data_IF_925248691195
#
_entry.id   IF_925248691195
#
_cell.length_a   1.000
_cell.length_b   1.000
_cell.length_c   1.000
_cell.angle_alpha   90.00
_cell.angle_beta   90.00
_cell.angle_gamma   90.00
#
_symmetry.space_group_name_H-M   'P 1'
#
loop_
_entity.id
_entity.type
_entity.pdbx_description
1 polymer ?
#
# COMPACT_ATOMS: atom_id res chain seq x y z
N UNK A 1 -35.07 2.53 -34.54
CA UNK A 1 -33.87 3.60 -34.30
C UNK A 1 -33.26 2.47 -34.01
N UNK A 2 -31.73 2.66 -35.37
CA UNK A 2 -30.79 1.55 -35.06
C UNK A 2 -30.25 2.24 -34.10
N UNK A 3 -29.87 1.46 -33.33
CA UNK A 3 -28.58 1.39 -32.29
C UNK A 3 -27.12 1.55 -33.38
N UNK A 4 -27.12 2.44 -33.62
CA UNK A 4 -25.43 2.41 -33.89
C UNK A 4 -24.57 2.12 -32.92
N UNK A 5 -24.02 1.19 -33.15
CA UNK A 5 -23.55 0.55 -32.24
C UNK A 5 -21.61 1.56 -33.25
N UNK A 6 -20.64 2.01 -31.84
CA UNK A 6 -19.54 2.49 -32.52
C UNK A 6 -18.41 1.76 -32.71
N UNK A 7 -17.81 1.86 -33.31
CA UNK A 7 -16.36 0.89 -33.46
C UNK A 7 -15.40 1.54 -33.54
N UNK A 8 -14.05 1.25 -32.44
CA UNK A 8 -12.40 1.83 -32.59
C UNK A 8 -11.89 0.39 -32.99
N UNK A 9 -10.64 0.24 -33.61
CA UNK A 9 -9.56 -0.50 -33.95
C UNK A 9 -8.37 0.22 -33.69
N UNK A 10 -7.70 -0.88 -32.56
CA UNK A 10 -5.78 -0.33 -32.05
C UNK A 10 -5.06 -1.24 -32.98
N UNK A 11 -4.50 -0.37 -33.78
CA UNK A 11 -3.29 -1.43 -34.52
C UNK A 11 -2.07 -2.07 -33.29
N UNK A 12 -1.89 -3.26 -33.67
CA UNK A 12 -0.88 -3.94 -32.58
C UNK A 12 0.76 -4.40 -33.38
N UNK A 13 1.59 -3.91 -32.76
CA UNK A 13 2.90 -4.39 -33.53
C UNK A 13 3.34 -5.96 -32.46
N UNK A 14 2.95 -6.21 -31.92
CA UNK A 14 3.66 -7.02 -30.41
C UNK A 14 2.59 -7.91 -30.02
N UNK A 15 2.21 -9.08 -30.91
CA UNK A 15 1.19 -10.67 -29.97
C UNK A 15 1.47 -10.86 -29.10
N UNK A 16 2.56 -10.65 -28.30
CA UNK A 16 2.88 -10.89 -26.86
C UNK A 16 2.24 -9.68 -26.21
N UNK A 17 1.82 -8.40 -26.40
CA UNK A 17 0.56 -7.76 -25.66
C UNK A 17 -0.38 -8.14 -26.24
N UNK A 18 -1.06 -8.66 -26.71
CA UNK A 18 -2.70 -9.05 -26.94
C UNK A 18 -3.01 -10.27 -26.00
N UNK A 19 -1.67 -10.97 -26.21
CA UNK A 19 -2.01 -12.15 -25.03
C UNK A 19 -1.98 -11.73 -23.60
N UNK A 20 -0.89 -10.72 -23.34
CA UNK A 20 -0.86 -10.25 -21.71
C UNK A 20 -2.15 -9.38 -21.87
N UNK A 21 -2.90 -8.23 -22.29
CA UNK A 21 -4.35 -7.52 -22.72
C UNK A 21 -5.43 -8.21 -22.13
N UNK A 22 -5.55 -9.74 -23.11
CA UNK A 22 -6.26 -10.70 -22.79
C UNK A 22 -6.39 -11.36 -21.61
N UNK A 23 -4.86 -11.94 -21.35
CA UNK A 23 -5.09 -12.59 -20.14
C UNK A 23 -5.48 -14.37 -20.34
N UNK A 24 -5.12 -14.54 -19.31
CA UNK A 24 -5.46 -16.23 -19.57
C UNK A 24 -7.27 -16.97 -19.53
N UNK A 25 -7.84 -17.04 -20.67
CA UNK A 25 -9.12 -17.56 -20.99
C UNK A 25 -9.76 -16.37 -20.89
N UNK A 26 -9.16 -15.46 -21.90
CA UNK A 26 -9.45 -14.05 -21.94
C UNK A 26 -10.26 -12.92 -20.75
N UNK A 27 -9.41 -13.34 -19.70
CA UNK A 27 -9.68 -13.39 -17.93
C UNK A 27 -10.00 -11.53 -17.94
N UNK A 28 -8.81 -11.01 -18.39
CA UNK A 28 -8.91 -9.23 -18.13
C UNK A 28 -9.59 -8.56 -19.32
N UNK A 29 -9.67 -9.32 -20.47
CA UNK A 29 -10.69 -8.85 -21.27
C UNK A 29 -11.81 -9.03 -21.50
N UNK A 30 -12.73 -9.73 -20.64
CA UNK A 30 -14.03 -9.86 -20.05
C UNK A 30 -14.41 -8.78 -18.73
N UNK A 31 -12.80 -8.83 -17.98
CA UNK A 31 -13.51 -7.67 -17.04
C UNK A 31 -13.89 -6.22 -17.52
N UNK A 32 -12.73 -6.13 -18.70
CA UNK A 32 -12.99 -4.44 -18.95
C UNK A 32 -14.18 -4.37 -19.62
N UNK A 33 -14.83 -5.62 -20.79
CA UNK A 33 -16.07 -5.48 -21.33
C UNK A 33 -17.14 -5.21 -20.36
N UNK A 34 -16.95 -6.22 -19.09
CA UNK A 34 -17.97 -6.47 -18.26
C UNK A 34 -18.47 -4.91 -17.65
N UNK A 35 -17.09 -4.44 -17.58
CA UNK A 35 -17.31 -3.06 -16.86
C UNK A 35 -17.50 -1.32 -17.35
N UNK A 36 -17.04 -1.92 -18.73
CA UNK A 36 -17.20 -0.73 -19.57
C UNK A 36 -18.25 -0.72 -20.41
N UNK A 37 -18.86 -2.16 -20.33
CA UNK A 37 -20.22 -2.68 -21.06
C UNK A 37 -19.74 -2.29 -22.97
N UNK A 38 -18.66 -2.72 -23.03
CA UNK A 38 -18.14 -3.11 -24.37
C UNK A 38 -18.05 -4.42 -24.80
N UNK A 39 -17.79 -4.34 -25.98
CA UNK A 39 -16.92 -6.23 -26.75
C UNK A 39 -15.33 -5.80 -26.89
N UNK A 40 -14.72 -6.46 -26.77
CA UNK A 40 -13.18 -6.56 -27.16
C UNK A 40 -13.01 -7.97 -27.83
N UNK A 41 -12.41 -7.49 -29.25
CA UNK A 41 -11.91 -8.61 -29.87
C UNK A 41 -10.90 -8.25 -30.93
N UNK A 42 -9.58 -9.35 -30.36
CA UNK A 42 -8.37 -9.37 -31.30
C UNK A 42 -9.00 -10.10 -32.57
N UNK A 43 -8.85 -9.32 -33.59
CA UNK A 43 -8.40 -9.97 -34.82
C UNK A 43 -7.38 -9.72 -36.06
N UNK A 44 -6.53 -10.28 -36.67
CA UNK A 44 -5.36 -10.14 -36.58
C UNK A 44 -4.33 -9.46 -36.14
N UNK A 45 -3.92 -8.51 -36.36
CA UNK A 45 -2.84 -7.56 -35.93
C UNK A 45 -4.10 -5.98 -35.27
N UNK A 46 -5.29 -6.27 -34.95
CA UNK A 46 -5.92 -5.06 -34.37
C UNK A 46 -6.70 -5.77 -33.36
N UNK A 47 -6.95 -4.71 -32.34
CA UNK A 47 -7.97 -4.97 -31.49
C UNK A 47 -9.52 -3.96 -32.08
N UNK A 48 -10.40 -4.54 -31.81
CA UNK A 48 -11.49 -3.84 -32.08
C UNK A 48 -12.14 -3.58 -30.79
N UNK A 49 -13.12 -2.53 -30.68
CA UNK A 49 -13.88 -2.19 -29.66
C UNK A 49 -15.07 -1.86 -30.06
N UNK A 50 -16.04 -2.61 -29.19
CA UNK A 50 -17.94 -2.29 -30.24
C UNK A 50 -18.30 -2.11 -29.20
N UNK A 51 -19.70 -0.60 -29.00
CA UNK A 51 -20.17 -0.33 -27.95
C UNK A 51 -21.12 0.59 -28.40
N UNK A 52 -21.90 1.35 -27.20
CA UNK A 52 -21.81 3.12 -27.17
C UNK A 52 -20.99 3.43 -27.49
N UNK A 53 -20.90 4.82 -28.07
CA UNK A 53 -19.73 5.45 -28.73
C UNK A 53 -18.85 6.77 -27.43
N UNK A 54 -20.09 6.93 -26.43
CA UNK A 54 -18.87 7.40 -25.22
C UNK A 54 -17.93 6.43 -24.44
N UNK A 55 -18.69 4.97 -24.23
CA UNK A 55 -17.78 3.80 -23.53
C UNK A 55 -17.02 3.38 -24.33
N UNK A 56 -17.06 2.98 -26.22
CA UNK A 56 -15.97 2.62 -26.89
C UNK A 56 -15.03 4.01 -26.76
N UNK A 57 -15.36 4.79 -26.45
CA UNK A 57 -13.64 6.20 -26.50
C UNK A 57 -13.17 5.93 -25.25
N UNK A 58 -13.49 5.65 -23.56
CA UNK A 58 -12.80 5.01 -22.41
C UNK A 58 -12.39 4.10 -23.14
N UNK A 59 -13.15 2.97 -22.95
CA UNK A 59 -12.29 1.53 -23.43
C UNK A 59 -10.97 1.94 -24.20
N UNK A 60 -11.57 2.36 -25.43
CA UNK A 60 -10.05 2.59 -26.53
C UNK A 60 -9.00 2.91 -25.95
N UNK A 61 -9.07 4.42 -24.73
CA UNK A 61 -8.33 4.76 -24.13
C UNK A 61 -7.59 4.18 -22.96
N UNK A 62 -8.40 3.25 -21.99
CA UNK A 62 -8.10 2.00 -21.54
C UNK A 62 -6.86 1.27 -21.87
N UNK A 63 -7.42 0.49 -23.09
CA UNK A 63 -7.22 0.07 -24.03
C UNK A 63 -5.21 -0.11 -23.97
N UNK A 64 -5.19 1.45 -24.63
CA UNK A 64 -4.07 2.25 -24.81
C UNK A 64 -3.38 2.55 -23.86
N UNK A 65 -3.48 2.69 -22.33
CA UNK A 65 -2.68 2.93 -21.76
C UNK A 65 -2.39 1.27 -21.04
N UNK A 66 -3.01 0.40 -20.56
CA UNK A 66 -2.92 -0.89 -20.85
C UNK A 66 -1.16 -1.48 -21.21
N UNK A 67 -1.60 -1.19 -22.69
CA UNK A 67 -0.62 -1.54 -23.86
C UNK A 67 0.56 -0.92 -23.49
N UNK A 68 0.36 0.19 -22.93
CA UNK A 68 1.85 0.83 -22.75
C UNK A 68 2.47 0.52 -21.45
N UNK A 69 1.48 0.18 -20.59
CA UNK A 69 2.28 -0.39 -19.39
C UNK A 69 2.68 -2.07 -19.39
N UNK A 70 2.00 -2.49 -20.54
CA UNK A 70 2.93 -3.81 -20.84
C UNK A 70 4.32 -3.83 -21.61
N UNK A 71 4.03 -2.24 -22.18
CA UNK A 71 5.30 -2.76 -23.68
C UNK A 71 6.59 -1.98 -22.29
N UNK A 72 6.62 -1.14 -21.43
CA UNK A 72 7.35 -1.11 -20.15
C UNK A 72 7.49 -1.88 -19.23
N UNK A 73 7.00 -3.36 -19.23
CA UNK A 73 7.23 -4.23 -19.21
C UNK A 73 6.69 -4.77 -17.70
N UNK A 74 5.41 -4.31 -17.40
CA UNK A 74 4.76 -4.51 -15.97
C UNK A 74 3.66 -5.57 -16.77
N UNK A 75 3.43 -6.82 -15.80
CA UNK A 75 2.34 -7.57 -15.91
C UNK A 75 0.71 -7.15 -15.48
N UNK A 76 -0.01 -7.22 -15.85
CA UNK A 76 -1.60 -7.18 -15.97
C UNK A 76 -1.80 -8.12 -15.19
N UNK A 77 -2.73 -7.69 -14.14
CA UNK A 77 -3.57 -8.91 -13.17
C UNK A 77 -5.09 -7.64 -13.17
N UNK A 78 -6.17 -8.74 -12.62
CA UNK A 78 -7.49 -8.42 -11.93
C UNK A 78 -7.16 -7.04 -11.54
N UNK A 79 -6.14 -6.82 -10.84
CA UNK A 79 -6.42 -5.78 -9.61
C UNK A 79 -5.79 -4.48 -10.54
N UNK A 80 -4.65 -4.54 -11.02
CA UNK A 80 -4.12 -3.34 -12.09
C UNK A 80 -5.32 -2.92 -13.00
N UNK A 81 -5.89 -3.52 -13.84
CA UNK A 81 -7.04 -3.56 -14.33
C UNK A 81 -8.32 -2.80 -13.84
N UNK A 82 -8.38 -3.41 -12.58
CA UNK A 82 -9.63 -2.79 -11.79
C UNK A 82 -9.85 -1.30 -11.46
N UNK A 83 -8.05 -0.97 -11.26
CA UNK A 83 -7.71 0.76 -10.57
C UNK A 83 -7.69 1.09 -11.52
N UNK A 84 -6.65 0.61 -13.14
CA UNK A 84 -6.97 1.57 -14.56
C UNK A 84 -8.73 2.24 -14.86
N UNK A 85 -9.49 1.28 -14.48
CA UNK A 85 -10.59 1.75 -15.14
C UNK A 85 -11.68 2.59 -13.97
N UNK A 86 -11.20 2.28 -12.66
CA UNK A 86 -11.58 3.07 -11.48
C UNK A 86 -10.87 4.69 -11.71
N UNK A 87 -9.77 4.90 -12.52
CA UNK A 87 -8.86 5.94 -12.33
C UNK A 87 -10.26 6.98 -14.01
N UNK A 88 -9.65 6.30 -15.40
CA UNK A 88 -10.37 6.45 -15.96
C UNK A 88 -11.83 6.81 -16.02
N UNK A 89 -12.80 6.04 -15.03
CA UNK A 89 -14.35 6.99 -14.97
C UNK A 89 -14.29 7.80 -14.11
N UNK A 90 -13.23 8.58 -12.87
CA UNK A 90 -13.11 9.56 -12.87
C UNK A 90 -12.76 10.42 -13.09
N UNK A 91 -12.19 10.27 -14.59
CA UNK A 91 -11.49 11.47 -15.50
C UNK A 91 -9.84 11.55 -15.10
N UNK A 92 -9.22 10.79 -14.42
CA UNK A 92 -8.02 10.97 -14.05
C UNK A 92 -7.17 9.98 -14.50
N UNK A 93 -7.52 9.85 -16.06
CA UNK A 93 -6.85 8.61 -17.11
C UNK A 93 -5.06 9.49 -16.86
N UNK A 94 -4.38 10.80 -16.90
CA UNK A 94 -3.01 10.75 -17.47
C UNK A 94 -2.27 10.41 -16.24
N UNK A 95 -2.85 9.96 -14.83
CA UNK A 95 -2.35 9.36 -13.54
C UNK A 95 -1.98 7.94 -14.02
N UNK A 96 -2.59 7.37 -15.08
CA UNK A 96 -2.55 6.18 -14.98
C UNK A 96 -0.75 5.72 -15.68
N UNK A 97 -0.71 6.30 -16.61
CA UNK A 97 1.23 5.93 -17.45
C UNK A 97 2.00 6.37 -15.87
N UNK A 98 1.73 7.51 -15.41
CA UNK A 98 2.41 7.56 -13.79
C UNK A 98 2.83 6.98 -13.27
N UNK A 99 1.77 5.73 -13.17
CA UNK A 99 2.42 4.78 -12.06
C UNK A 99 3.34 3.36 -12.03
N UNK A 100 4.01 3.64 -13.70
CA UNK A 100 4.59 2.55 -13.97
C UNK A 100 6.06 2.51 -13.99
N UNK A 101 6.47 3.83 -13.44
CA UNK A 101 7.86 4.35 -13.39
C UNK A 101 8.92 3.53 -12.37
N UNK A 102 8.52 3.82 -10.85
CA UNK A 102 9.53 3.41 -9.92
C UNK A 102 9.38 1.79 -9.17
N UNK A 103 10.23 0.69 -9.44
CA UNK A 103 10.57 0.28 -8.89
C UNK A 103 11.39 0.68 -7.16
N UNK A 104 10.79 0.32 -6.75
CA UNK A 104 11.47 0.75 -4.59
C UNK A 104 12.16 -0.23 -4.30
N UNK A 105 12.18 -1.28 -4.42
CA UNK A 105 13.02 -2.55 -4.17
C UNK A 105 12.88 -3.93 -5.09
N UNK A 106 13.62 -4.69 -4.55
CA UNK A 106 14.02 -5.96 -5.08
C UNK A 106 14.41 -6.56 -3.96
N UNK A 107 13.06 -7.89 -4.11
CA UNK A 107 12.85 -8.66 -2.50
C UNK A 107 14.15 -9.80 -3.10
N UNK A 108 14.58 -10.46 -1.46
CA UNK A 108 15.63 -11.91 -1.86
C UNK A 108 15.49 -12.86 -2.85
N UNK A 109 13.96 -12.81 -3.07
CA UNK A 109 13.30 -13.81 -4.41
C UNK A 109 13.56 -12.92 -5.86
N UNK A 110 14.20 -12.33 -5.86
CA UNK A 110 13.65 -11.69 -7.02
C UNK A 110 12.39 -10.74 -7.28
N UNK A 111 11.27 -10.49 -6.56
CA UNK A 111 10.08 -9.85 -7.25
C UNK A 111 10.61 -8.30 -6.83
N UNK A 112 9.93 -7.52 -7.67
CA UNK A 112 9.74 -5.86 -7.96
C UNK A 112 8.95 -5.25 -7.13
N UNK A 113 8.48 -4.87 -5.78
CA UNK A 113 8.41 -4.58 -4.73
C UNK A 113 7.61 -2.43 -5.65
N UNK A 114 6.73 -1.99 -5.66
CA UNK A 114 6.38 -1.52 -6.26
C UNK A 114 5.28 -0.16 -5.76
N UNK A 115 4.77 0.98 -6.01
CA UNK A 115 3.38 1.45 -5.65
C UNK A 115 2.42 0.87 -7.56
N UNK A 116 1.12 0.36 -6.38
CA UNK A 116 0.06 -0.18 -7.19
C UNK A 116 -0.68 0.81 -7.76
N UNK A 117 -0.92 1.92 -6.37
CA UNK A 117 -1.94 2.67 -6.74
C UNK A 117 -1.27 4.47 -6.34
N UNK A 118 -2.22 5.54 -6.63
CA UNK A 118 -1.58 6.54 -6.78
C UNK A 118 -1.53 7.10 -5.52
N UNK A 119 -1.99 6.81 -4.51
CA UNK A 119 -1.77 6.95 -2.99
C UNK A 119 -0.59 6.37 -2.89
N UNK A 120 -0.38 5.45 -2.81
CA UNK A 120 0.67 4.54 -2.64
C UNK A 120 1.94 5.43 -3.21
N UNK A 121 2.13 5.75 -4.34
CA UNK A 121 3.16 6.62 -5.46
C UNK A 121 3.44 7.69 -4.39
N UNK A 122 2.58 8.41 -4.03
CA UNK A 122 2.39 9.91 -3.49
C UNK A 122 2.99 9.60 -2.25
N UNK A 123 2.74 7.97 -1.43
CA UNK A 123 2.96 8.62 -0.09
C UNK A 123 4.93 8.08 0.20
N UNK A 124 5.32 7.11 -1.41
CA UNK A 124 6.36 6.76 -1.58
C UNK A 124 7.23 7.90 -1.74
N UNK A 125 6.60 8.71 -3.02
CA UNK A 125 7.50 9.59 -3.10
C UNK A 125 7.53 11.10 -1.92
N UNK A 126 6.38 11.27 -1.17
CA UNK A 126 6.65 12.17 0.03
C UNK A 126 7.88 11.07 1.02
N UNK A 127 7.84 10.25 1.32
CA UNK A 127 8.90 9.41 1.65
C UNK A 127 10.41 9.85 1.66
N UNK A 128 10.49 10.37 0.11
CA UNK A 128 11.70 10.61 -0.68
C UNK A 128 12.19 12.47 -0.37
N UNK A 129 11.11 13.14 0.14
CA UNK A 129 11.65 14.61 0.01
C UNK A 129 11.01 14.89 1.68
N UNK A 130 10.48 14.31 2.35
CA UNK A 130 10.30 15.09 3.96
C UNK A 130 11.13 13.62 4.81
N UNK A 131 11.46 14.60 6.07
CA UNK A 131 12.21 13.84 7.00
C UNK A 131 11.10 13.39 7.36
N UNK A 132 10.06 13.61 8.46
CA UNK A 132 9.01 12.94 8.49
C UNK A 132 7.42 13.00 7.88
N UNK A 133 7.38 11.93 7.78
CA UNK A 133 5.92 11.19 6.87
C UNK A 133 4.77 10.26 8.04
N UNK A 134 3.29 10.94 8.11
CA UNK A 134 2.76 9.79 8.27
C UNK A 134 1.65 9.39 7.02
N UNK A 135 1.56 8.51 7.17
CA UNK A 135 0.67 7.50 6.53
C UNK A 135 -0.49 6.81 7.17
N UNK A 136 -1.73 7.68 7.25
CA UNK A 136 -3.08 6.97 7.99
C UNK A 136 -3.75 6.74 6.60
N UNK A 137 -4.38 4.93 7.17
CA UNK A 137 -5.25 4.10 5.92
C UNK A 137 -5.23 3.35 6.27
N UNK A 138 -6.50 2.70 5.79
CA UNK A 138 -6.74 1.18 6.31
C UNK A 138 -5.68 -0.06 6.01
N UNK A 139 -6.10 -1.34 6.91
CA UNK A 139 -5.28 -2.20 6.79
C UNK A 139 -5.48 -2.64 5.29
N UNK A 140 -4.38 -3.11 4.50
CA UNK A 140 -4.07 -3.87 3.41
C UNK A 140 -3.53 -2.78 2.37
N UNK A 141 -3.53 -1.05 2.59
CA UNK A 141 -2.88 0.07 1.76
C UNK A 141 -1.67 -0.22 1.36
N UNK A 142 -0.63 -0.85 2.09
CA UNK A 142 0.61 -1.34 2.22
C UNK A 142 1.46 0.08 3.15
N UNK A 143 0.98 0.73 3.72
CA UNK A 143 1.42 1.66 4.76
C UNK A 143 2.59 1.38 4.85
N UNK A 144 2.77 0.28 5.84
CA UNK A 144 4.04 -0.23 6.77
C UNK A 144 4.99 -1.01 5.45
N UNK A 145 4.49 -1.87 4.70
CA UNK A 145 5.50 -2.89 3.95
C UNK A 145 6.17 -1.62 3.20
N UNK A 146 5.69 -0.65 2.29
CA UNK A 146 6.20 0.21 1.31
C UNK A 146 7.24 1.33 2.25
N UNK A 147 7.04 1.60 3.41
CA UNK A 147 8.00 1.87 4.48
C UNK A 147 9.44 0.85 4.62
N UNK A 148 8.78 0.09 4.99
CA UNK A 148 10.48 -1.09 5.06
C UNK A 148 10.97 -1.57 3.99
N UNK A 149 10.55 -1.19 2.90
CA UNK A 149 10.95 -1.64 1.49
C UNK A 149 11.96 0.21 1.16
N UNK A 150 10.99 1.09 1.62
CA UNK A 150 12.52 2.46 1.20
C UNK A 150 13.30 2.59 2.52
N UNK A 151 13.05 1.90 3.28
CA UNK A 151 14.16 1.66 4.67
C UNK A 151 15.07 0.88 4.18
N UNK A 152 14.76 -0.63 3.61
CA UNK A 152 15.71 -1.33 2.99
C UNK A 152 16.67 -0.91 1.83
N UNK A 153 15.95 0.26 1.04
CA UNK A 153 16.22 0.82 0.09
C UNK A 153 17.39 1.84 0.15
N UNK A 154 17.13 2.58 0.96
CA UNK A 154 17.93 3.48 1.36
C UNK A 154 19.52 2.71 2.46
N UNK A 155 19.39 2.11 3.28
CA UNK A 155 20.37 1.04 3.93
C UNK A 155 21.19 0.67 2.64
N UNK A 156 20.65 0.26 1.46
CA UNK A 156 21.57 -0.60 0.37
C UNK A 156 22.21 0.45 0.01
N UNK A 157 21.60 1.84 -0.47
CA UNK A 157 21.97 2.77 -1.10
C UNK A 157 23.62 3.79 -0.11
N UNK A 158 23.36 3.48 1.12
CA UNK A 158 24.12 3.93 1.87
C UNK A 158 23.94 5.40 2.49
N UNK A 159 22.25 5.49 2.35
CA UNK A 159 21.98 6.79 2.98
C UNK A 159 21.94 6.63 4.13
N UNK A 160 21.58 5.50 4.83
CA UNK A 160 21.40 5.78 6.21
C UNK A 160 21.95 4.44 6.87
N UNK A 161 22.47 4.45 8.04
CA UNK A 161 23.04 2.99 8.29
C UNK A 161 22.49 2.27 8.71
N UNK A 162 21.64 2.63 10.10
CA UNK A 162 20.51 1.97 10.22
C UNK A 162 19.00 1.57 9.86
N UNK A 163 18.33 1.01 10.38
CA UNK A 163 16.94 0.74 10.63
C UNK A 163 16.33 0.44 11.71
N UNK A 164 15.23 1.07 12.40
CA UNK A 164 14.35 0.91 13.38
C UNK A 164 13.19 0.65 13.61
N UNK A 165 12.49 -0.32 13.32
CA UNK A 165 11.02 -0.53 13.41
C UNK A 165 10.72 -0.65 14.55
N UNK A 166 9.29 0.25 15.41
CA UNK A 166 9.05 0.19 16.71
C UNK A 166 7.51 -0.11 16.37
N UNK A 167 7.06 -0.72 17.55
CA UNK A 167 5.48 -1.10 17.47
C UNK A 167 4.93 -0.33 19.03
N UNK A 168 3.81 0.46 19.60
CA UNK A 168 3.33 0.28 20.88
C UNK A 168 2.88 -1.01 21.41
N UNK A 169 3.16 -1.28 22.50
CA UNK A 169 2.44 -2.69 23.24
C UNK A 169 1.19 -1.80 23.57
N UNK A 170 0.18 -2.66 23.35
CA UNK A 170 -1.02 -2.51 23.44
C UNK A 170 -1.77 -3.38 23.66
N UNK A 171 -2.24 -4.13 24.89
CA UNK A 171 -3.49 -4.93 25.39
C UNK A 171 -4.32 -5.14 24.30
N UNK A 172 -4.49 -5.19 23.09
CA UNK A 172 -5.60 -5.75 22.10
C UNK A 172 -6.18 -7.03 22.78
N UNK A 173 -7.18 -7.27 23.24
CA UNK A 173 -7.83 -8.50 23.38
C UNK A 173 -7.28 -9.26 24.55
N UNK A 174 -6.41 -9.69 24.59
CA UNK A 174 -5.52 -10.19 25.87
C UNK A 174 -4.50 -9.54 26.64
N UNK A 175 -4.62 -9.60 28.31
CA UNK A 175 -3.73 -8.93 28.68
C UNK A 175 -2.21 -9.26 28.35
N UNK A 176 -1.36 -8.03 28.69
CA UNK A 176 -0.04 -8.60 27.96
C UNK A 176 0.48 -10.12 29.29
N UNK A 177 -0.02 -9.49 30.67
CA UNK A 177 0.19 -10.28 31.95
C UNK A 177 -0.20 -12.13 31.90
N UNK A 178 -0.78 -12.67 30.57
CA UNK A 178 -1.11 -13.99 30.52
C UNK A 178 -0.51 -14.28 29.84
N UNK A 179 0.62 -13.72 28.52
CA UNK A 179 1.11 -14.68 27.58
C UNK A 179 2.70 -15.15 28.46
N UNK A 180 2.76 -16.64 28.64
CA UNK A 180 3.87 -17.11 29.44
C UNK A 180 5.52 -16.50 29.10
N UNK A 181 6.29 -16.52 29.28
CA UNK A 181 8.09 -16.39 29.28
C UNK A 181 8.28 -15.06 29.65
N UNK A 182 9.55 -14.68 29.65
CA UNK A 182 9.76 -13.65 29.71
C UNK A 182 8.97 -12.01 29.18
N UNK A 183 9.58 -10.94 29.72
CA UNK A 183 9.04 -9.71 28.98
C UNK A 183 9.27 -9.47 27.38
N UNK A 184 10.24 -10.31 26.96
CA UNK A 184 10.10 -10.01 25.11
C UNK A 184 9.61 -11.30 24.09
N UNK A 185 9.03 -12.80 25.04
CA UNK A 185 8.44 -13.45 24.61
C UNK A 185 6.84 -13.15 24.50
N UNK A 186 6.49 -11.82 24.95
CA UNK A 186 5.03 -11.45 25.50
C UNK A 186 4.94 -10.24 24.76
N UNK A 187 5.64 -9.89 23.76
CA UNK A 187 5.73 -8.62 22.92
C UNK A 187 6.01 -8.80 21.63
N UNK A 188 6.85 -10.14 20.95
CA UNK A 188 6.91 -10.52 19.90
C UNK A 188 6.24 -11.10 18.80
N UNK A 189 4.95 -11.21 19.94
CA UNK A 189 3.80 -12.25 18.86
C UNK A 189 3.21 -10.50 18.43
N UNK A 190 3.15 -9.31 18.47
CA UNK A 190 2.81 -8.00 18.22
C UNK A 190 4.12 -7.35 17.13
N UNK A 191 5.18 -7.73 16.97
CA UNK A 191 6.30 -7.62 16.08
C UNK A 191 6.62 -8.47 15.17
N UNK A 192 5.42 -9.77 15.07
CA UNK A 192 5.90 -10.36 14.20
C UNK A 192 5.57 -9.93 12.30
N UNK A 193 4.11 -8.77 12.47
CA UNK A 193 4.53 -8.63 10.87
C UNK A 193 5.57 -7.79 10.24
N UNK A 194 6.01 -7.03 11.44
CA UNK A 194 7.04 -6.70 10.88
C UNK A 194 8.68 -7.43 10.94
N UNK A 195 8.84 -8.56 11.39
CA UNK A 195 9.55 -9.48 10.96
C UNK A 195 9.38 -10.46 9.41
N UNK A 196 8.32 -10.49 9.40
CA UNK A 196 7.65 -11.00 8.03
C UNK A 196 7.82 -10.17 6.72
N UNK A 197 7.71 -8.58 7.10
CA UNK A 197 8.18 -7.90 5.98
C UNK A 197 9.16 -7.72 5.84
N UNK A 198 9.82 -7.76 6.60
CA UNK A 198 11.48 -7.92 6.97
C UNK A 198 12.22 -9.05 6.36
N UNK A 199 11.98 -10.60 6.64
CA UNK A 199 12.17 -11.61 6.26
C UNK A 199 11.62 -12.02 4.47
N UNK A 200 10.77 -11.42 4.45
CA UNK A 200 9.89 -11.35 2.79
C UNK A 200 11.10 -10.10 1.26
N UNK A 201 11.09 -9.19 1.63
CA UNK A 201 12.61 -8.22 1.76
C UNK A 201 13.92 -8.93 1.44
N UNK A 202 14.21 -8.89 2.91
CA UNK A 202 15.73 -9.72 2.74
C UNK A 202 16.27 -11.14 2.54
N UNK A 203 15.48 -12.22 3.06
CA UNK A 203 15.96 -13.40 3.36
C UNK A 203 15.86 -13.10 4.88
N UNK A 204 15.98 -14.84 5.79
CA UNK A 204 15.74 -14.77 7.03
C UNK A 204 17.41 -14.45 6.97
N UNK A 205 18.23 -15.45 6.37
CA UNK A 205 19.77 -15.26 6.40
C UNK A 205 20.61 -13.68 6.57
N UNK A 206 19.98 -12.90 5.67
CA UNK A 206 20.71 -11.62 5.70
C UNK A 206 19.71 -10.58 6.55
N UNK A 207 18.76 -10.74 6.74
CA UNK A 207 17.98 -10.37 8.14
C UNK A 207 19.04 -10.57 9.47
N UNK A 208 18.99 -11.64 9.98
CA UNK A 208 19.37 -12.08 11.12
C UNK A 208 21.22 -11.42 10.77
N UNK A 209 22.08 -11.29 10.04
CA UNK A 209 23.48 -10.97 10.08
C UNK A 209 23.30 -9.69 9.75
N UNK A 210 22.14 -8.52 9.79
CA UNK A 210 21.82 -7.90 10.09
C UNK A 210 21.31 -7.00 11.23
N UNK A 211 20.68 -7.99 11.58
CA UNK A 211 19.94 -8.04 13.57
C UNK A 211 21.29 -8.01 14.08
N UNK A 212 21.92 -9.28 14.19
CA UNK A 212 23.24 -9.32 14.95
C UNK A 212 24.14 -8.31 14.99
N UNK A 213 24.38 -7.41 13.52
CA UNK A 213 25.30 -6.01 13.89
C UNK A 213 24.83 -5.01 14.05
N UNK A 214 23.31 -5.07 15.03
CA UNK A 214 22.19 -3.56 15.20
C UNK A 214 22.64 -3.02 14.24
N UNK A 215 22.25 -3.40 13.23
CA UNK A 215 21.70 -2.39 11.58
C UNK A 215 20.43 -2.47 11.74
N UNK A 216 19.44 -3.63 11.90
CA UNK A 216 18.00 -3.64 11.95
C UNK A 216 18.08 -3.73 13.08
N UNK A 217 16.56 -3.06 14.00
CA UNK A 217 16.40 -3.24 15.49
C UNK A 217 14.98 -3.42 14.91
N UNK A 218 14.35 -3.75 15.33
CA UNK A 218 12.89 -4.44 16.10
C UNK A 218 12.74 -4.74 17.24
N UNK A 219 12.22 -3.33 17.82
CA UNK A 219 11.79 -3.20 19.41
C UNK A 219 10.29 -3.10 19.96
N UNK A 220 10.03 -2.63 21.22
CA UNK A 220 8.63 -2.16 21.35
C UNK A 220 9.37 -0.17 21.45
N UNK A 221 7.84 0.23 21.09
CA UNK A 221 8.22 1.89 21.48
C UNK A 221 9.33 2.32 22.59
N UNK A 222 8.72 2.07 23.99
CA UNK A 222 9.39 1.86 25.19
C UNK A 222 10.97 2.33 25.46
N UNK A 223 11.38 1.52 24.50
CA UNK A 223 12.88 1.36 24.05
C UNK A 223 13.52 2.41 23.66
N UNK A 224 12.59 3.42 22.83
CA UNK A 224 13.00 4.35 22.00
C UNK A 224 13.57 5.40 23.60
N UNK A 225 13.15 5.49 24.61
CA UNK A 225 12.97 6.46 25.30
C UNK A 225 14.67 6.83 25.82
N UNK A 226 14.90 7.66 25.77
CA UNK A 226 16.77 8.41 26.30
C UNK A 226 17.43 8.20 24.68
N UNK A 227 16.94 8.09 24.01
CA UNK A 227 17.82 7.79 22.41
C UNK A 227 17.52 9.25 21.40
N UNK A 228 19.02 9.32 21.07
CA UNK A 228 19.33 9.83 19.88
C UNK A 228 19.38 9.23 18.85
N UNK A 229 18.25 9.15 17.48
CA UNK A 229 18.64 8.40 16.59
C UNK A 229 19.18 9.00 15.42
N UNK A 230 20.47 9.22 15.38
CA UNK A 230 21.44 9.56 13.77
C UNK A 230 21.31 8.32 12.88
N UNK A 231 21.59 9.10 11.96
CA UNK A 231 21.69 8.44 10.86
C UNK A 231 20.36 7.04 10.16
N UNK A 232 19.51 7.14 10.85
CA UNK A 232 18.68 6.02 10.90
C UNK A 232 17.31 6.38 10.29
N UNK A 233 16.31 5.11 9.52
CA UNK A 233 15.52 4.95 8.97
C UNK A 233 14.58 4.59 10.09
N UNK A 234 13.78 5.50 10.67
CA UNK A 234 12.87 4.86 12.01
C UNK A 234 11.37 4.95 11.69
N UNK A 235 11.04 3.71 11.74
CA UNK A 235 9.56 3.34 11.77
C UNK A 235 8.63 2.90 12.60
N UNK A 236 7.73 3.97 13.17
CA UNK A 236 5.90 3.33 14.19
C UNK A 236 5.16 2.80 13.61
N UNK A 237 5.13 1.77 13.44
CA UNK A 237 3.50 1.16 12.96
C UNK A 237 3.16 1.35 14.29
N UNK A 238 1.56 1.39 13.88
CA UNK A 238 0.16 0.83 13.98
C UNK A 238 0.13 2.02 15.42
N UNK A 239 0.73 3.35 14.67
CA UNK A 239 0.78 4.20 15.69
C UNK A 239 -0.59 4.82 16.05
N UNK A 240 -1.69 4.17 15.73
CA UNK A 240 -3.00 4.83 16.26
C UNK A 240 -3.17 4.67 17.77
N UNK A 241 -2.50 3.34 18.12
CA UNK A 241 -2.35 3.07 19.76
C UNK A 241 -1.53 3.48 20.80
N UNK A 242 -0.93 4.70 19.94
CA UNK A 242 0.05 5.54 21.02
C UNK A 242 -0.95 6.82 22.01
N UNK A 243 -0.62 7.26 22.72
CA UNK A 243 -0.95 8.41 23.33
C UNK A 243 0.10 9.44 23.17
N UNK A 244 -0.62 11.05 22.97
CA UNK A 244 0.04 12.18 22.54
C UNK A 244 1.26 12.11 22.86
N UNK A 245 1.57 11.67 24.33
CA UNK A 245 3.13 11.87 24.94
C UNK A 245 3.75 10.88 24.37
N UNK A 246 3.66 9.66 24.52
CA UNK A 246 4.53 8.30 23.83
C UNK A 246 4.72 9.45 22.30
N UNK A 247 3.73 9.79 21.11
CA UNK A 247 4.06 10.45 19.95
C UNK A 247 5.15 11.49 20.22
N UNK A 248 4.82 12.92 20.75
CA UNK A 248 5.74 13.37 21.37
C UNK A 248 7.26 13.00 21.19
N UNK A 249 7.03 11.83 22.26
CA UNK A 249 8.54 11.39 23.18
C UNK A 249 9.12 10.29 22.06
N UNK A 250 8.47 10.17 21.09
CA UNK A 250 8.94 9.30 19.62
C UNK A 250 9.44 10.09 18.71
N UNK A 251 8.81 11.33 18.49
CA UNK A 251 9.14 12.26 17.50
C UNK A 251 10.41 12.80 17.91
N UNK A 252 10.49 13.14 19.14
CA UNK A 252 11.30 13.87 19.29
C UNK A 252 12.64 13.34 19.73
N UNK A 253 13.02 12.09 19.32
CA UNK A 253 14.02 11.23 19.17
C UNK A 253 14.82 10.86 18.12
N UNK A 254 14.71 11.70 16.82
CA UNK A 254 15.13 12.18 15.86
C UNK A 254 16.46 12.55 16.04
N UNK A 255 17.56 12.13 14.84
CA UNK A 255 18.58 12.48 15.17
C UNK A 255 18.89 13.81 13.61
N UNK A 256 19.90 13.30 13.49
CA UNK A 256 20.68 14.07 11.93
C UNK A 256 20.83 13.46 11.47
N UNK A 257 20.52 13.41 9.64
CA UNK A 257 20.81 12.32 8.97
C UNK A 257 19.17 11.31 8.71
N UNK A 258 18.62 11.16 9.79
CA UNK A 258 17.77 10.23 10.03
C UNK A 258 16.00 10.69 9.34
N UNK A 259 15.45 9.84 8.77
CA UNK A 259 14.08 10.01 8.32
C UNK A 259 13.37 9.24 9.45
N UNK A 260 11.77 9.72 9.77
CA UNK A 260 10.92 8.80 10.34
C UNK A 260 9.38 8.72 9.64
N UNK A 261 9.20 7.74 9.81
CA UNK A 261 7.81 6.97 9.06
C UNK A 261 6.45 6.74 10.08
N UNK A 262 5.55 7.56 10.43
CA UNK A 262 4.30 6.99 11.47
C UNK A 262 3.34 6.31 10.47
N UNK A 263 2.96 5.01 11.01
CA UNK A 263 2.05 4.47 10.00
C UNK A 263 0.47 4.16 10.92
N UNK A 264 -0.37 3.90 10.45
CA UNK A 264 -1.64 3.73 11.19
C UNK A 264 -3.26 3.73 10.47
N UNK A 265 -3.66 3.23 11.55
CA UNK A 265 -5.19 2.84 11.17
C UNK A 265 -6.39 3.61 12.44
N UNK A 266 -6.67 5.20 12.41
CA UNK A 266 -7.74 5.48 12.97
C UNK A 266 -8.57 4.47 12.81
N UNK A 267 -9.18 3.80 12.32
CA UNK A 267 -10.47 2.94 12.87
C UNK A 267 -10.21 2.06 13.34
N UNK A 268 -8.87 1.32 13.69
CA UNK A 268 -8.37 0.24 14.92
C UNK A 268 -7.84 0.98 15.90
N UNK A 269 -8.05 1.60 16.85
CA UNK A 269 -8.04 2.62 17.81
C UNK A 269 -8.32 1.38 19.26
N UNK A 270 -7.18 0.63 19.64
CA UNK A 270 -7.25 -0.38 20.90
C UNK A 270 -6.87 0.70 22.28
N UNK A 271 -6.44 1.67 22.41
CA UNK A 271 -6.65 2.24 23.28
C UNK A 271 -7.95 2.34 24.46
N UNK A 272 -7.39 2.27 25.85
CA UNK A 272 -8.17 2.66 26.86
C UNK A 272 -9.57 3.66 26.61
N UNK A 273 -10.91 3.57 27.16
CA UNK A 273 -12.06 4.41 26.47
C UNK A 273 -11.65 5.47 27.35
N UNK A 274 -11.51 6.84 26.64
CA UNK A 274 -11.23 8.16 27.17
C UNK A 274 -9.29 8.51 26.83
N UNK A 275 -9.33 7.88 26.49
CA UNK A 275 -7.76 8.04 25.89
C UNK A 275 -7.51 8.84 24.06
N UNK A 276 -7.07 9.79 24.59
CA UNK A 276 -6.99 10.14 22.57
C UNK A 276 -5.61 9.63 22.27
N UNK A 277 -5.67 9.46 21.03
CA UNK A 277 -4.91 8.69 19.99
C UNK A 277 -4.10 10.20 19.64
N UNK A 278 -2.00 9.80 20.16
CA UNK A 278 -1.12 10.46 19.85
C UNK A 278 -1.60 10.79 18.22
N UNK A 279 -1.67 9.71 17.66
CA UNK A 279 -1.25 10.13 16.09
C UNK A 279 -2.15 11.30 15.49
N UNK A 280 -3.96 11.27 15.67
CA UNK A 280 -4.28 11.99 15.42
C UNK A 280 -4.16 13.00 15.83
N UNK A 281 -3.75 13.28 17.08
CA UNK A 281 -3.11 14.89 17.49
C UNK A 281 -2.18 15.09 17.10
N UNK A 282 -0.94 13.90 16.13
CA UNK A 282 -0.12 14.45 15.74
C UNK A 282 -0.15 15.08 14.49
N UNK A 283 -0.87 14.58 13.74
CA UNK A 283 -1.97 14.66 12.23
C UNK A 283 -2.06 16.31 12.45
N UNK A 284 -3.06 16.28 13.52
CA UNK A 284 -3.82 17.53 13.49
C UNK A 284 -2.50 18.82 13.86
N UNK A 285 -1.51 18.72 14.88
CA UNK A 285 -0.82 19.49 14.85
C UNK A 285 0.39 19.93 14.36
N UNK A 286 0.80 18.81 13.59
CA UNK A 286 2.02 18.98 12.77
C UNK A 286 1.92 19.38 11.06
N UNK A 287 0.76 19.13 10.98
CA UNK A 287 -0.03 19.80 9.88
C UNK A 287 0.85 20.82 9.21
N UNK A 288 1.18 21.03 7.87
CA UNK A 288 1.84 22.02 7.26
C UNK A 288 3.66 22.69 7.82
N UNK A 289 4.16 22.07 8.71
CA UNK A 289 5.34 21.92 8.64
C UNK A 289 6.42 21.35 8.14
N UNK A 290 6.83 22.45 7.60
CA UNK A 290 8.00 22.11 6.34
C UNK A 290 8.59 20.76 7.20
N UNK A 291 8.91 19.41 5.73
CA UNK A 291 10.10 18.62 6.24
C UNK A 291 8.63 17.30 6.86
N UNK A 292 7.69 17.29 6.98
CA UNK A 292 6.31 16.99 7.63
C UNK A 292 5.59 16.47 6.96
N UNK A 293 4.90 15.73 6.08
CA UNK A 293 3.77 15.31 5.28
C UNK A 293 2.39 14.35 5.93
N UNK A 294 1.43 14.66 5.95
CA UNK A 294 0.66 13.83 6.18
C UNK A 294 -0.28 13.18 5.11
N UNK A 295 -0.07 11.88 4.64
CA UNK A 295 -0.66 10.95 3.32
C UNK A 295 -1.87 10.34 4.21
N UNK A 296 -2.88 10.39 3.69
CA UNK A 296 -4.14 9.92 3.37
C UNK A 296 -4.26 8.93 2.51
N UNK A 297 -4.27 7.71 2.99
CA UNK A 297 -4.52 6.04 2.28
C UNK A 297 -5.83 5.91 2.57
N UNK A 298 -6.62 5.25 1.36
CA UNK A 298 -8.10 5.26 1.25
C UNK A 298 -8.49 3.66 1.07
N UNK A 299 -9.42 3.57 0.88
CA UNK A 299 -10.22 2.24 0.37
C UNK A 299 -9.74 2.03 -0.71
N UNK A 300 -9.71 2.91 -1.57
CA UNK A 300 -8.68 2.72 -3.09
C UNK A 300 -7.39 2.37 -3.35
N UNK A 301 -6.75 2.69 -1.85
CA UNK A 301 -5.57 2.20 -1.84
C UNK A 301 -5.08 0.78 -1.56
N UNK A 302 -5.79 -0.07 -1.12
CA UNK A 302 -5.99 -1.49 -0.55
C UNK A 302 -5.71 -2.38 -1.68
N UNK A 303 -4.47 -3.00 -1.12
CA UNK A 303 -4.21 -4.07 -2.49
C UNK A 303 -4.21 -5.25 -1.73
N UNK A 304 -5.21 -6.24 -2.11
CA UNK A 304 -5.59 -7.37 -1.27
C UNK A 304 -5.82 -8.23 -2.79
N UNK A 305 -5.45 -9.79 -2.23
CA UNK A 305 -5.91 -10.73 -3.32
C UNK A 305 -7.52 -10.47 -3.92
N UNK A 306 -7.87 -11.22 -4.89
CA UNK A 306 -9.46 -10.77 -5.10
C UNK A 306 -10.30 -11.41 -4.65
N UNK A 307 -10.14 -12.73 -3.86
CA UNK A 307 -10.61 -13.35 -3.25
C UNK A 307 -11.09 -13.14 -1.75
N UNK A 308 -9.92 -12.75 -1.64
CA UNK A 308 -10.04 -11.98 0.25
C UNK A 308 -11.06 -10.69 -0.29
N UNK A 309 -11.02 -9.60 -1.33
CA UNK A 309 -11.85 -8.99 -1.42
C UNK A 309 -13.45 -9.38 -1.85
N UNK A 310 -13.32 -10.93 -2.19
CA UNK A 310 -14.90 -11.22 -2.24
C UNK A 310 -15.03 -11.69 -1.21
N UNK A 311 -14.65 -12.00 0.10
CA UNK A 311 -14.99 -12.60 1.21
C UNK A 311 -15.31 -11.45 1.67
N UNK A 312 -14.72 -10.34 1.88
CA UNK A 312 -14.83 -8.79 2.59
C UNK A 312 -16.33 -8.36 2.19
N UNK A 313 -16.41 -8.10 1.11
CA UNK A 313 -17.72 -8.07 0.03
C UNK A 313 -18.73 -9.10 0.75
N UNK A 314 -18.77 -10.09 0.75
CA UNK A 314 -19.44 -11.31 1.34
C UNK A 314 -20.15 -10.64 2.72
N UNK A 315 -19.05 -10.75 3.72
CA UNK A 315 -19.26 -10.05 4.93
C UNK A 315 -19.62 -8.69 5.77
N UNK A 316 -19.36 -7.73 4.67
CA UNK A 316 -20.28 -6.53 4.21
C UNK A 316 -21.58 -6.87 4.03
N UNK A 317 -22.04 -7.06 3.11
CA UNK A 317 -23.26 -7.72 2.55
C UNK A 317 -23.99 -8.18 3.71
N UNK A 318 -23.83 -9.21 4.61
CA UNK A 318 -23.89 -9.94 5.35
C UNK A 318 -24.82 -9.17 6.40
N UNK A 319 -23.77 -8.26 7.20
CA UNK A 319 -23.28 -7.48 8.13
C UNK A 319 -24.52 -6.28 7.96
N UNK A 320 -24.64 -5.77 6.35
CA UNK A 320 -24.98 -4.66 5.95
C UNK A 320 -26.89 -5.04 5.66
N UNK A 321 -27.10 -6.28 5.54
CA UNK A 321 -28.44 -6.64 5.62
C UNK A 321 -29.20 -7.55 6.89
N UNK A 322 -27.81 -7.37 7.54
CA UNK A 322 -28.92 -7.55 9.83
C UNK A 322 -28.78 -6.10 9.92
N UNK A 323 -27.96 -5.18 10.10
CA UNK A 323 -28.46 -3.16 10.26
C UNK A 323 -29.93 -2.78 10.23
N UNK A 324 -30.28 -3.47 8.61
CA UNK A 324 -31.23 -3.00 8.16
C UNK A 324 -32.58 -3.84 8.79
N UNK A 325 -32.68 -5.14 9.21
CA UNK A 325 -33.39 -5.91 9.72
C UNK A 325 -34.08 -5.70 11.49
N UNK A 326 -33.05 -4.91 12.12
CA UNK A 326 -33.02 -4.74 13.35
C UNK A 326 -33.78 -3.09 13.91
N UNK A 327 -33.84 -2.45 12.29
CA UNK A 327 -34.93 -1.27 12.50
C UNK A 327 -35.91 -1.24 11.99
N UNK A 328 -36.49 -2.52 11.61
CA UNK A 328 -37.95 -2.89 11.60
C UNK A 328 -38.60 -3.50 12.54
#
# INVERSE_FOLDING_TARGET
MSNLQSEASIPINNFQHIMELFGNYDENAKMIEESLGVSIIARGNEIKIQGDEERVELAEKLVKNLLEMISKGESLNAQNISYSIGLLMAGDEDKIIDLVKEVICVTHKGKQIKSKTLGQKIYVESMNRNEIVFAIGPAGTGKTYLAIAMAVRAMRNREISRIILTRPAVEAGEKLGFLPGDLQDKVDPYLRPLYDALYDILGAETYQKYRERGVIEVAPLAYMRGRTLDDSFIILDEAQNTTPEQMKMFLTRMGFGSRIVVTGDITQIDLPPGKSSGLITAARILGGIKGIDIINLTEKDVVRHSLVQKIIVAYEKYYGKKGNRQQR
#
